data_IF_133319179784
#
_entry.id   IF_133319179784
#
_cell.length_a   1.000
_cell.length_b   1.000
_cell.length_c   1.000
_cell.angle_alpha   90.00
_cell.angle_beta   90.00
_cell.angle_gamma   90.00
#
_symmetry.space_group_name_H-M   'P 1'
#
loop_
_entity.id
_entity.type
_entity.pdbx_description
1 polymer ?
#
# COMPACT_ATOMS: atom_id res chain seq x y z
N UNK A 1 86.69 -33.84 69.01
CA UNK A 1 85.51 -33.29 69.92
C UNK A 1 84.92 -32.38 68.85
N UNK A 2 83.56 -32.41 68.50
CA UNK A 2 82.43 -31.39 68.83
C UNK A 2 83.10 -30.13 68.21
N UNK A 3 82.00 -29.67 66.75
CA UNK A 3 80.79 -28.93 66.34
C UNK A 3 80.61 -29.11 64.92
N UNK A 4 79.45 -29.42 63.76
CA UNK A 4 78.17 -28.82 63.69
C UNK A 4 78.14 -27.70 63.25
N UNK A 5 77.89 -28.08 61.64
CA UNK A 5 76.57 -26.71 60.76
C UNK A 5 76.87 -25.43 60.54
N UNK A 6 76.44 -25.18 59.46
CA UNK A 6 75.43 -24.11 59.29
C UNK A 6 75.35 -23.98 57.84
N UNK A 7 74.74 -24.98 56.55
CA UNK A 7 73.71 -24.66 55.92
C UNK A 7 73.63 -22.65 55.74
N UNK A 8 73.62 -22.44 54.56
CA UNK A 8 72.96 -20.87 54.12
C UNK A 8 72.24 -21.39 53.05
N UNK A 9 70.67 -21.55 52.59
CA UNK A 9 69.68 -21.56 51.16
C UNK A 9 70.21 -20.90 50.71
N UNK A 10 70.35 -20.40 49.26
CA UNK A 10 70.15 -19.42 48.23
C UNK A 10 68.98 -19.89 47.26
N UNK A 11 68.06 -19.69 47.57
CA UNK A 11 66.65 -19.80 47.17
C UNK A 11 66.32 -19.12 45.57
N UNK A 12 66.75 -20.15 44.04
CA UNK A 12 66.67 -19.95 43.24
C UNK A 12 65.27 -19.31 42.85
N UNK A 13 64.56 -18.08 42.90
CA UNK A 13 63.57 -17.78 42.08
C UNK A 13 63.98 -18.22 40.79
N UNK A 14 63.44 -18.83 40.24
CA UNK A 14 62.93 -18.90 38.71
C UNK A 14 61.57 -18.26 38.34
N UNK A 15 62.31 -16.94 37.59
CA UNK A 15 60.78 -16.03 37.02
C UNK A 15 60.68 -16.61 35.57
N UNK A 16 59.37 -17.31 35.76
CA UNK A 16 58.61 -17.48 34.78
C UNK A 16 57.93 -15.91 34.14
N UNK A 17 59.66 -16.03 33.01
CA UNK A 17 59.23 -14.86 31.58
C UNK A 17 58.39 -15.19 31.30
N UNK A 18 56.79 -14.95 31.35
CA UNK A 18 55.53 -14.89 30.80
C UNK A 18 56.06 -13.61 29.18
N UNK A 19 56.66 -14.27 27.91
CA UNK A 19 56.40 -12.85 27.02
C UNK A 19 55.23 -12.61 26.95
N UNK A 20 54.74 -11.71 27.64
CA UNK A 20 53.61 -11.63 26.96
C UNK A 20 54.01 -10.90 25.02
N UNK A 21 53.71 -11.29 24.39
CA UNK A 21 54.30 -10.92 23.13
C UNK A 21 53.17 -9.96 22.47
N UNK A 22 53.47 -8.21 22.84
CA UNK A 22 52.96 -7.48 22.20
C UNK A 22 52.22 -7.69 20.77
N UNK A 23 51.19 -8.05 20.25
CA UNK A 23 50.93 -7.48 19.11
C UNK A 23 51.11 -6.54 18.25
N UNK A 24 52.23 -6.80 17.44
CA UNK A 24 52.35 -5.16 16.57
C UNK A 24 52.31 -5.37 15.36
N UNK A 25 50.84 -4.47 15.26
CA UNK A 25 50.46 -4.41 13.45
C UNK A 25 51.71 -3.95 13.34
N UNK A 26 52.24 -4.83 11.90
CA UNK A 26 53.38 -4.18 11.18
C UNK A 26 53.04 -3.21 10.06
N UNK A 27 51.94 -3.80 8.83
CA UNK A 27 51.43 -2.89 8.31
C UNK A 27 49.93 -2.71 8.51
N UNK A 28 49.19 -1.80 8.38
CA UNK A 28 47.83 -1.76 8.15
C UNK A 28 47.63 -1.66 6.14
N UNK A 29 46.89 -2.27 5.77
CA UNK A 29 46.68 -1.62 4.13
C UNK A 29 44.89 -1.61 3.88
N UNK A 30 44.49 -0.50 3.73
CA UNK A 30 43.11 -0.25 3.79
C UNK A 30 42.59 0.15 2.43
N UNK A 31 41.42 -0.79 2.03
CA UNK A 31 40.65 -0.53 0.81
C UNK A 31 39.60 -0.15 0.91
N UNK A 32 39.40 1.18 0.06
CA UNK A 32 38.23 2.29 -0.08
C UNK A 32 37.01 1.00 -1.17
N UNK A 33 36.01 0.44 -0.65
CA UNK A 33 34.84 -0.51 -1.22
C UNK A 33 33.88 0.54 -1.01
N UNK A 34 33.14 1.02 -2.46
CA UNK A 34 31.75 2.12 -2.88
C UNK A 34 30.82 0.99 -3.46
N UNK A 35 29.58 1.22 -3.24
CA UNK A 35 28.90 0.42 -4.42
C UNK A 35 27.63 1.74 -4.70
N UNK A 36 26.88 1.72 -5.75
CA UNK A 36 25.86 2.70 -6.06
C UNK A 36 24.85 1.47 -6.59
N UNK A 37 23.59 1.95 -5.69
CA UNK A 37 22.49 1.10 -6.10
C UNK A 37 21.75 2.27 -6.97
N UNK A 38 21.27 1.62 -7.82
CA UNK A 38 20.44 2.38 -8.80
C UNK A 38 18.89 1.99 -8.28
N UNK A 39 18.02 2.99 -8.31
CA UNK A 39 16.79 3.46 -7.68
C UNK A 39 15.99 2.50 -8.88
N UNK A 40 15.40 0.98 -7.61
CA UNK A 40 13.95 0.19 -8.71
C UNK A 40 12.63 1.13 -8.62
N UNK A 41 11.92 1.07 -9.67
CA UNK A 41 10.72 1.58 -8.91
C UNK A 41 9.69 0.43 -10.24
N UNK A 42 9.30 -0.26 -9.39
CA UNK A 42 8.41 -0.81 -10.46
C UNK A 42 6.69 -1.28 -10.05
N UNK A 43 5.61 -1.07 -10.11
CA UNK A 43 4.47 -1.63 -10.37
C UNK A 43 4.01 -2.57 -10.95
N UNK A 44 3.95 -3.40 -10.60
CA UNK A 44 2.63 -4.64 -10.97
C UNK A 44 1.32 -4.57 -10.94
N UNK A 45 0.87 -4.87 -11.70
CA UNK A 45 -1.07 -4.93 -11.57
C UNK A 45 -1.12 -6.22 -12.37
N UNK A 46 -2.22 -7.02 -11.79
CA UNK A 46 -2.95 -7.94 -12.67
C UNK A 46 -4.71 -8.07 -11.90
N UNK A 47 -5.40 -8.22 -13.26
CA UNK A 47 -6.47 -8.83 -12.97
C UNK A 47 -7.02 -9.89 -12.65
N UNK A 48 -7.54 -10.60 -11.52
CA UNK A 48 -7.62 -11.89 -11.37
C UNK A 48 -9.17 -12.05 -10.96
N UNK A 49 -9.58 -13.48 -11.33
CA UNK A 49 -11.15 -13.90 -10.66
C UNK A 49 -10.95 -14.18 -9.26
N UNK A 50 -11.94 -13.79 -8.37
CA UNK A 50 -12.15 -13.44 -6.88
C UNK A 50 -12.57 -15.15 -6.98
N UNK A 51 -13.08 -15.68 -7.94
CA UNK A 51 -13.76 -17.44 -7.30
C UNK A 51 -12.42 -17.86 -7.19
N UNK A 52 -11.44 -18.10 -8.20
CA UNK A 52 -10.19 -18.94 -8.21
C UNK A 52 -8.70 -18.61 -8.71
N UNK A 53 -8.85 -17.28 -8.42
CA UNK A 53 -7.50 -16.67 -9.00
C UNK A 53 -6.97 -16.40 -10.34
N UNK A 54 -7.66 -17.06 -10.99
CA UNK A 54 -7.43 -17.13 -12.41
C UNK A 54 -7.28 -15.85 -13.14
N UNK A 55 -5.88 -15.56 -14.13
CA UNK A 55 -5.81 -14.26 -13.97
C UNK A 55 -7.20 -13.84 -15.63
N UNK A 56 -7.66 -12.94 -15.54
CA UNK A 56 -8.74 -12.08 -16.47
C UNK A 56 -7.89 -11.09 -17.56
N UNK A 57 -7.90 -12.28 -19.02
CA UNK A 57 -7.66 -11.63 -20.12
C UNK A 57 -7.58 -10.59 -20.59
N UNK A 58 -8.75 -10.06 -20.60
CA UNK A 58 -9.01 -8.27 -20.77
C UNK A 58 -8.37 -7.64 -19.70
N UNK A 59 -8.05 -7.65 -18.44
CA UNK A 59 -8.08 -6.79 -17.82
C UNK A 59 -8.81 -6.14 -16.88
N UNK A 60 -10.22 -6.51 -16.96
CA UNK A 60 -11.19 -5.40 -17.01
C UNK A 60 -11.82 -6.23 -15.72
N UNK A 61 -12.53 -4.68 -14.62
CA UNK A 61 -13.15 -5.34 -13.67
C UNK A 61 -14.87 -5.28 -13.50
N UNK A 62 -15.38 -6.64 -13.94
CA UNK A 62 -17.02 -6.74 -14.58
C UNK A 62 -18.39 -6.15 -12.70
N UNK A 63 -18.47 -5.40 -13.35
CA UNK A 63 -20.08 -5.48 -12.27
C UNK A 63 -21.35 -6.31 -13.65
N UNK A 64 -21.43 -6.81 -14.39
CA UNK A 64 -21.93 -7.40 -15.00
C UNK A 64 -23.48 -6.86 -15.44
N UNK A 65 -24.79 -7.00 -15.94
CA UNK A 65 -25.88 -6.11 -15.65
C UNK A 65 -26.26 -6.20 -14.06
N UNK A 66 -27.02 -4.31 -14.30
CA UNK A 66 -27.50 -4.80 -12.91
C UNK A 66 -28.83 -3.70 -13.13
N UNK A 67 -29.64 -4.85 -12.07
CA UNK A 67 -31.11 -4.64 -12.17
C UNK A 67 -31.80 -3.37 -11.66
N UNK A 68 -32.63 -2.62 -11.84
CA UNK A 68 -32.90 -1.72 -11.78
C UNK A 68 -33.21 -1.37 -10.08
N UNK A 69 -32.36 -0.25 -9.44
CA UNK A 69 -32.50 0.02 -8.28
C UNK A 69 -32.10 -1.14 -7.05
N UNK A 70 -30.97 -1.24 -7.29
CA UNK A 70 -30.01 -2.94 -6.32
C UNK A 70 -29.98 -1.91 -4.70
N UNK A 71 -29.86 -2.62 -3.79
CA UNK A 71 -29.94 -2.57 -2.72
C UNK A 71 -28.16 -1.63 -2.55
N UNK A 72 -27.96 -0.58 -2.31
CA UNK A 72 -26.33 0.68 -2.28
C UNK A 72 -25.42 -0.28 -1.65
N UNK A 73 -24.44 -0.09 -2.00
CA UNK A 73 -23.27 -0.92 -1.58
C UNK A 73 -23.36 -2.27 -1.69
N UNK A 74 -23.76 -3.31 -2.66
CA UNK A 74 -24.42 -4.61 -2.64
C UNK A 74 -23.64 -4.86 -4.16
N UNK A 75 -23.30 -4.12 -5.33
CA UNK A 75 -22.47 -4.38 -6.28
C UNK A 75 -21.06 -4.54 -6.20
N UNK A 76 -20.34 -5.67 -6.24
CA UNK A 76 -19.41 -6.02 -6.65
C UNK A 76 -18.74 -6.56 -7.38
N UNK A 77 -17.37 -6.36 -8.32
CA UNK A 77 -17.16 -6.90 -9.05
C UNK A 77 -16.72 -8.57 -9.15
N UNK A 78 -16.84 -9.47 -10.24
CA UNK A 78 -16.06 -10.36 -9.57
C UNK A 78 -14.72 -10.71 -9.56
N UNK A 79 -13.99 -9.40 -9.94
CA UNK A 79 -13.08 -9.92 -10.36
C UNK A 79 -12.01 -8.70 -9.24
N UNK A 80 -11.01 -8.82 -8.59
CA UNK A 80 -9.91 -7.97 -8.17
C UNK A 80 -8.35 -7.89 -8.74
N UNK A 81 -7.90 -6.91 -8.46
CA UNK A 81 -6.60 -6.49 -8.65
C UNK A 81 -5.30 -6.70 -7.60
N UNK A 82 -4.91 -7.75 -8.08
CA UNK A 82 -3.66 -8.08 -7.63
C UNK A 82 -2.68 -7.39 -7.91
N UNK A 83 -1.86 -6.51 -6.90
CA UNK A 83 -1.04 -5.15 -7.10
C UNK A 83 0.24 -5.65 -6.47
N UNK A 84 1.68 -5.67 -7.27
CA UNK A 84 2.80 -5.70 -6.38
C UNK A 84 3.85 -4.24 -6.64
N UNK A 85 4.32 -3.51 -5.44
CA UNK A 85 5.06 -2.53 -5.47
C UNK A 85 6.11 -3.13 -5.25
N UNK A 86 7.68 -2.65 -5.87
CA UNK A 86 9.29 -3.56 -5.97
C UNK A 86 9.60 -2.19 -6.32
N UNK A 87 9.85 -1.42 -4.96
CA UNK A 87 10.63 0.16 -4.82
C UNK A 87 11.64 -0.04 -3.99
N UNK A 88 12.61 0.72 -4.02
CA UNK A 88 13.77 1.29 -3.48
C UNK A 88 14.37 2.20 -3.00
N UNK A 89 13.40 3.31 -2.90
CA UNK A 89 13.44 4.27 -2.76
C UNK A 89 13.16 4.71 -1.21
N UNK A 90 13.72 6.04 -0.31
CA UNK A 90 13.71 6.58 0.44
C UNK A 90 12.26 6.51 1.26
N UNK A 91 11.53 6.67 0.61
CA UNK A 91 9.84 6.72 0.94
C UNK A 91 9.05 6.59 -0.33
N UNK A 92 8.18 6.50 -0.60
CA UNK A 92 7.02 5.84 -1.80
C UNK A 92 5.55 5.90 -1.49
N UNK A 93 4.71 6.26 -2.01
CA UNK A 93 3.47 5.97 -1.89
C UNK A 93 2.66 5.35 -3.40
N UNK A 94 1.77 4.46 -2.74
CA UNK A 94 0.37 3.99 -4.35
C UNK A 94 -0.68 4.43 -4.40
N UNK A 95 -0.98 5.49 -5.48
CA UNK A 95 -1.79 6.48 -4.94
C UNK A 95 -3.48 5.83 -5.69
N UNK A 96 -4.77 5.63 -5.60
CA UNK A 96 -5.61 5.59 -6.47
C UNK A 96 -6.53 5.94 -6.73
N UNK A 97 -7.00 6.54 -7.90
CA UNK A 97 -8.20 7.49 -8.52
C UNK A 97 -8.83 6.84 -9.69
N UNK A 98 -9.78 7.36 -10.40
CA UNK A 98 -10.61 8.03 -11.61
C UNK A 98 -10.12 8.70 -12.21
N UNK A 99 -9.86 9.08 -13.51
CA UNK A 99 -9.80 10.28 -14.66
C UNK A 99 -11.05 10.35 -15.27
N UNK A 100 -11.90 10.38 -14.90
CA UNK A 100 -13.35 10.20 -15.94
C UNK A 100 -13.60 11.47 -16.68
N UNK A 101 -12.88 12.73 -16.02
CA UNK A 101 -13.18 14.00 -17.05
C UNK A 101 -12.08 14.96 -17.51
N UNK A 102 -11.81 15.83 -18.71
CA UNK A 102 -10.70 16.02 -19.19
C UNK A 102 -10.45 17.38 -18.19
N UNK A 103 -11.00 18.08 -17.40
CA UNK A 103 -11.80 19.08 -16.44
C UNK A 103 -12.63 19.00 -15.71
N UNK A 104 -12.72 19.85 -14.63
CA UNK A 104 -13.88 19.73 -13.83
C UNK A 104 -14.99 20.06 -14.17
N UNK A 105 -16.05 18.85 -14.09
CA UNK A 105 -17.40 18.67 -14.86
C UNK A 105 -18.46 19.53 -14.04
N UNK A 106 -19.61 19.88 -14.33
CA UNK A 106 -20.45 20.98 -13.85
C UNK A 106 -21.23 19.99 -12.86
N UNK A 107 -21.05 20.41 -11.56
CA UNK A 107 -21.70 19.96 -10.42
C UNK A 107 -23.37 19.82 -10.36
N UNK A 108 -24.08 20.65 -11.04
CA UNK A 108 -25.65 20.29 -11.60
C UNK A 108 -25.67 19.25 -11.99
N UNK A 109 -24.78 18.73 -13.08
CA UNK A 109 -24.63 17.97 -13.68
C UNK A 109 -24.24 16.80 -13.15
N UNK A 110 -23.45 16.67 -12.56
CA UNK A 110 -22.77 15.42 -11.78
C UNK A 110 -22.26 15.40 -10.55
N UNK A 111 -22.39 16.15 -9.86
CA UNK A 111 -22.66 16.39 -8.20
C UNK A 111 -21.35 17.32 -8.03
N UNK A 112 -20.82 16.65 -6.52
CA UNK A 112 -19.78 17.37 -6.32
C UNK A 112 -18.25 15.74 -6.30
N UNK A 113 -18.40 14.39 -5.76
CA UNK A 113 -18.18 13.70 -5.86
C UNK A 113 -18.06 12.96 -7.52
N UNK A 114 -17.23 12.87 -8.19
CA UNK A 114 -17.07 12.86 -9.69
C UNK A 114 -16.13 11.31 -9.69
N UNK A 115 -15.13 11.03 -8.28
CA UNK A 115 -15.21 9.53 -8.47
C UNK A 115 -16.10 8.62 -8.71
N UNK A 116 -15.19 7.15 -9.42
CA UNK A 116 -16.04 6.01 -9.94
C UNK A 116 -16.49 5.80 -11.08
N UNK A 117 -18.05 5.24 -11.55
CA UNK A 117 -18.18 5.16 -12.65
C UNK A 117 -19.30 6.21 -13.34
N UNK A 118 -18.22 6.18 -14.38
CA UNK A 118 -19.37 7.30 -15.25
C UNK A 118 -20.29 6.24 -16.34
N UNK A 119 -21.54 7.02 -16.51
CA UNK A 119 -22.00 6.14 -17.73
C UNK A 119 -22.25 7.47 -18.82
N UNK A 120 -22.66 6.52 -19.94
CA UNK A 120 -22.48 7.16 -21.52
C UNK A 120 -23.00 8.19 -22.00
N UNK A 121 -24.06 8.56 -20.57
CA UNK A 121 -25.32 9.89 -20.70
C UNK A 121 -24.61 10.68 -19.94
N UNK A 122 -25.21 12.12 -19.90
CA UNK A 122 -24.90 13.24 -19.14
C UNK A 122 -25.59 12.66 -17.30
N UNK A 123 -25.13 13.02 -16.44
CA UNK A 123 -25.82 12.98 -15.14
C UNK A 123 -25.93 11.53 -14.51
N UNK A 124 -25.47 10.40 -15.62
CA UNK A 124 -25.57 9.13 -15.00
C UNK A 124 -24.02 8.44 -14.55
N UNK A 125 -23.79 8.22 -12.73
CA UNK A 125 -22.77 8.12 -12.57
C UNK A 125 -23.05 6.96 -11.06
N UNK A 126 -22.16 6.18 -10.81
CA UNK A 126 -22.19 5.43 -9.52
C UNK A 126 -20.98 5.52 -9.09
N UNK A 127 -21.11 5.87 -7.62
CA UNK A 127 -19.66 6.15 -6.25
C UNK A 127 -19.36 4.69 -6.69
N UNK A 128 -18.26 4.80 -6.64
CA UNK A 128 -17.14 3.75 -6.28
C UNK A 128 -16.58 3.50 -4.57
N UNK A 129 -16.46 2.27 -4.21
CA UNK A 129 -15.80 2.03 -3.12
C UNK A 129 -14.48 1.00 -2.70
N UNK A 130 -13.02 1.69 -2.38
CA UNK A 130 -12.29 0.54 -2.54
C UNK A 130 -11.83 -0.08 -1.12
N UNK A 131 -11.03 -1.10 -0.78
CA UNK A 131 -10.30 -2.34 0.11
C UNK A 131 -9.04 -2.78 -0.31
N UNK A 132 -8.27 -2.59 0.70
CA UNK A 132 -6.92 -3.37 0.39
C UNK A 132 -6.73 -4.51 1.75
N UNK A 133 -6.57 -5.89 0.69
CA UNK A 133 -5.82 -6.72 1.82
C UNK A 133 -5.01 -7.76 0.87
N UNK A 134 -4.28 -8.25 2.34
CA UNK A 134 -3.10 -8.74 2.13
C UNK A 134 -2.99 -9.93 0.97
N UNK A 135 -1.92 -10.22 0.36
CA UNK A 135 -2.48 -12.17 -0.52
C UNK A 135 -2.04 -12.67 0.72
N UNK A 136 -2.61 -13.59 1.42
CA UNK A 136 -2.77 -14.59 2.60
C UNK A 136 -3.23 -15.90 1.86
N UNK A 137 -3.89 -15.79 0.43
CA UNK A 137 -4.43 -16.71 -0.21
C UNK A 137 -5.83 -16.98 0.45
N UNK A 138 -6.23 -16.71 2.12
CA UNK A 138 -7.40 -16.93 2.11
C UNK A 138 -8.23 -15.74 1.76
N UNK A 139 -8.21 -14.98 1.82
CA UNK A 139 -8.54 -13.38 1.32
C UNK A 139 -8.76 -13.18 -0.55
N UNK A 140 -7.55 -13.93 -0.92
CA UNK A 140 -7.91 -13.83 -1.80
C UNK A 140 -8.93 -14.75 -3.22
N UNK A 141 -9.37 -15.96 -2.06
CA UNK A 141 -11.05 -17.15 -2.49
C UNK A 141 -11.57 -15.98 -1.73
N UNK A 142 -13.19 -15.41 -2.92
CA UNK A 142 -14.17 -14.96 -2.08
C UNK A 142 -13.79 -13.05 -1.61
N UNK A 143 -12.85 -13.08 -1.42
CA UNK A 143 -13.06 -11.60 -1.30
C UNK A 143 -13.36 -10.81 0.20
N UNK A 144 -13.43 -9.72 0.43
CA UNK A 144 -14.04 -8.81 1.07
C UNK A 144 -15.76 -8.76 1.35
N UNK A 145 -16.29 -8.65 2.62
CA UNK A 145 -17.35 -8.76 2.97
C UNK A 145 -18.17 -7.61 1.76
N UNK A 146 -19.50 -6.89 1.82
CA UNK A 146 -19.82 -5.52 1.10
C UNK A 146 -19.23 -4.47 2.46
N UNK A 147 -18.85 -3.28 1.93
CA UNK A 147 -19.12 -2.55 2.70
C UNK A 147 -19.67 -1.13 2.30
N UNK A 148 -20.10 -0.35 2.85
CA UNK A 148 -20.56 1.30 2.57
C UNK A 148 -19.62 2.01 3.10
N UNK A 149 -18.46 2.67 2.42
CA UNK A 149 -17.41 3.86 2.86
C UNK A 149 -17.72 4.69 4.08
N UNK A 150 -19.59 4.92 3.46
CA UNK A 150 -20.04 5.82 4.47
C UNK A 150 -20.24 5.32 5.71
N UNK A 151 -20.13 3.84 5.99
CA UNK A 151 -20.80 3.50 7.30
C UNK A 151 -20.03 3.56 8.73
N UNK A 152 -21.00 3.72 9.78
CA UNK A 152 -20.45 3.57 11.04
C UNK A 152 -21.00 2.16 11.79
N UNK A 153 -19.90 1.97 12.55
CA UNK A 153 -18.65 1.38 12.74
C UNK A 153 -17.99 1.86 11.43
N UNK A 154 -16.26 2.01 11.26
CA UNK A 154 -15.73 2.24 9.97
C UNK A 154 -15.40 0.44 9.33
N UNK A 155 -15.40 0.12 8.00
CA UNK A 155 -16.02 -1.13 7.90
C UNK A 155 -14.55 -1.52 7.13
N UNK A 156 -13.36 -0.92 6.10
CA UNK A 156 -12.58 -0.96 5.90
C UNK A 156 -12.48 -0.20 4.25
N UNK A 157 -13.88 -0.02 4.22
CA UNK A 157 -13.88 0.61 2.50
C UNK A 157 -13.92 2.06 2.97
N UNK A 158 -13.16 2.40 1.86
CA UNK A 158 -13.39 4.17 1.07
C UNK A 158 -13.75 4.43 -0.11
N UNK A 159 -14.38 5.87 -0.23
CA UNK A 159 -14.20 6.27 -1.81
C UNK A 159 -13.21 6.29 -2.69
N UNK A 160 -13.49 5.57 -4.05
CA UNK A 160 -12.84 6.17 -4.96
C UNK A 160 -12.97 8.28 -5.18
N UNK A 161 -11.61 8.73 -5.59
CA UNK A 161 -12.18 9.87 -5.82
C UNK A 161 -11.64 10.21 -7.54
N UNK A 162 -12.17 10.79 -8.04
CA UNK A 162 -11.42 11.68 -9.57
C UNK A 162 -10.60 12.87 -9.43
N UNK A 163 -9.60 12.70 -10.37
CA UNK A 163 -8.59 13.26 -10.47
C UNK A 163 -9.17 14.99 -10.88
N UNK A 164 -10.32 14.93 -10.93
CA UNK A 164 -11.04 15.94 -10.86
C UNK A 164 -11.90 16.38 -10.29
N UNK A 165 -12.16 15.42 -9.03
CA UNK A 165 -12.79 16.04 -7.63
C UNK A 165 -12.73 17.23 -7.33
N UNK A 166 -13.89 18.14 -7.06
CA UNK A 166 -13.69 19.66 -6.50
C UNK A 166 -14.61 19.85 -5.41
N UNK A 167 -13.93 20.82 -4.76
CA UNK A 167 -14.51 21.02 -3.26
C UNK A 167 -16.22 21.02 -3.32
N UNK A 168 -16.86 20.76 -2.03
CA UNK A 168 -18.23 20.95 -2.50
C UNK A 168 -18.70 22.56 -1.58
N UNK A 169 -19.24 23.22 -2.68
CA UNK A 169 -19.67 24.22 -2.22
C UNK A 169 -20.13 24.94 -0.64
N UNK A 170 -20.61 23.80 -0.22
CA UNK A 170 -21.15 23.92 1.36
C UNK A 170 -20.19 24.71 2.05
N UNK A 171 -20.02 25.89 2.28
CA UNK A 171 -19.11 26.56 3.04
C UNK A 171 -18.80 25.98 4.39
N UNK A 172 -19.35 24.95 5.14
CA UNK A 172 -19.30 24.63 6.44
C UNK A 172 -18.17 23.46 6.16
N UNK A 173 -17.64 22.61 5.33
CA UNK A 173 -17.01 21.54 4.76
C UNK A 173 -15.82 21.74 4.10
N UNK A 174 -14.57 20.70 5.08
CA UNK A 174 -13.57 21.02 4.76
C UNK A 174 -13.06 20.83 3.08
N UNK A 175 -12.14 21.11 2.78
CA UNK A 175 -11.52 21.18 1.33
C UNK A 175 -11.28 19.47 0.80
N UNK A 176 -12.29 18.89 0.02
CA UNK A 176 -12.58 17.57 -0.28
C UNK A 176 -12.35 17.37 -1.83
N UNK A 177 -11.38 18.24 -2.13
CA UNK A 177 -10.60 18.02 -4.05
C UNK A 177 -9.59 17.36 -3.56
N UNK A 178 -9.12 16.82 -4.64
CA UNK A 178 -8.40 15.58 -4.98
C UNK A 178 -7.09 15.62 -4.50
N UNK A 179 -6.70 17.20 -4.50
CA UNK A 179 -5.42 17.56 -3.85
C UNK A 179 -5.46 17.70 -2.34
N UNK A 180 -6.26 17.72 -1.50
CA UNK A 180 -6.09 17.72 -0.19
C UNK A 180 -6.81 16.70 0.31
N UNK A 181 -7.26 15.71 -0.47
CA UNK A 181 -7.72 14.51 0.01
C UNK A 181 -6.13 13.65 -0.10
N UNK A 182 -5.45 13.77 -1.75
CA UNK A 182 -4.66 13.17 -1.42
C UNK A 182 -2.97 13.67 -0.39
N UNK A 183 -3.15 15.22 0.23
CA UNK A 183 -1.94 15.77 0.89
C UNK A 183 -2.83 15.16 2.36
N UNK A 184 -3.45 14.57 2.40
CA UNK A 184 -3.91 13.77 3.86
C UNK A 184 -4.49 12.43 3.73
N UNK A 185 -4.00 12.03 2.49
CA UNK A 185 -3.02 10.49 2.47
C UNK A 185 -4.51 9.80 1.92
N UNK A 186 -6.13 9.89 1.83
CA UNK A 186 -7.08 9.71 1.53
C UNK A 186 -7.19 8.43 0.37
N UNK A 187 -6.76 8.83 -0.52
CA UNK A 187 -6.29 8.21 -1.64
C UNK A 187 -4.90 7.14 -1.76
N UNK A 188 -4.48 7.29 -1.30
CA UNK A 188 -3.07 5.97 -1.16
C UNK A 188 -4.16 4.63 -0.66
N UNK A 189 -3.33 3.82 -1.11
CA UNK A 189 -3.94 2.28 -1.16
C UNK A 189 -2.67 1.45 -0.53
N UNK A 190 -1.21 2.02 -0.28
CA UNK A 190 -0.01 1.53 0.11
C UNK A 190 1.12 2.79 0.29
N UNK A 191 2.01 2.35 0.65
CA UNK A 191 3.26 3.09 1.57
C UNK A 191 4.06 2.48 1.88
N UNK A 192 5.72 2.78 1.73
CA UNK A 192 6.96 2.08 1.91
C UNK A 192 8.24 2.90 1.96
N UNK A 193 8.56 1.87 1.97
CA UNK A 193 10.68 2.62 2.19
C UNK A 193 11.23 0.90 1.68
N UNK A 194 12.17 1.35 1.20
CA UNK A 194 13.44 0.16 0.91
C UNK A 194 13.39 -0.82 1.50
N UNK A 195 12.78 -1.18 2.78
CA UNK A 195 12.38 -1.92 4.01
C UNK A 195 11.52 -2.53 4.36
N UNK A 196 10.37 -1.92 3.93
CA UNK A 196 8.97 -2.23 4.37
C UNK A 196 7.95 -2.18 3.02
N UNK A 197 6.75 -2.33 3.36
CA UNK A 197 5.44 -2.02 2.90
C UNK A 197 4.19 -2.18 3.83
N UNK A 198 3.45 -1.58 3.69
CA UNK A 198 1.81 -1.06 3.93
C UNK A 198 1.12 -0.74 3.62
N UNK A 199 -0.09 -1.73 3.29
CA UNK A 199 -1.33 -1.54 2.92
C UNK A 199 -1.85 -0.10 3.69
N UNK A 200 -2.74 0.49 3.19
CA UNK A 200 -4.09 1.23 4.02
C UNK A 200 -5.08 0.68 3.97
N UNK A 201 -5.57 0.68 5.31
CA UNK A 201 -7.14 0.64 5.62
C UNK A 201 -7.62 1.96 6.18
N UNK A 202 -8.10 2.59 5.11
CA UNK A 202 -8.70 4.47 6.13
C UNK A 202 -10.06 3.90 7.05
N UNK A 203 -10.57 2.88 6.68
CA UNK A 203 -11.42 3.15 7.54
C UNK A 203 -11.72 1.59 8.54
N UNK A 204 -10.51 1.51 9.18
CA UNK A 204 -10.33 0.12 10.09
C UNK A 204 -9.60 1.17 11.43
N UNK A 205 -9.55 0.55 12.69
CA UNK A 205 -8.48 1.32 13.67
C UNK A 205 -7.38 0.20 13.39
N UNK A 206 -6.10 1.41 13.61
CA UNK A 206 -5.09 1.19 13.48
C UNK A 206 -4.74 1.69 12.15
N UNK A 207 -5.52 1.67 10.88
CA UNK A 207 -5.41 2.60 9.53
C UNK A 207 -4.35 2.44 8.44
N UNK A 208 -3.64 1.45 9.01
CA UNK A 208 -2.97 0.21 7.76
C UNK A 208 -2.19 -1.15 8.78
N UNK A 209 -1.69 -1.73 7.65
CA UNK A 209 -1.40 -3.22 8.00
C UNK A 209 -0.32 -3.20 7.01
N UNK A 210 1.02 -3.94 7.93
CA UNK A 210 2.31 -3.91 7.25
C UNK A 210 2.46 -5.40 6.39
N UNK A 211 2.88 -5.89 5.50
CA UNK A 211 3.17 -7.04 4.67
C UNK A 211 4.13 -7.80 5.21
N UNK A 212 3.65 -8.89 5.07
CA UNK A 212 4.88 -10.14 5.09
C UNK A 212 6.23 -9.76 5.03
N UNK A 213 6.39 -9.49 3.93
CA UNK A 213 7.59 -8.77 2.93
C UNK A 213 7.23 -7.51 2.44
N UNK A 214 8.55 -6.72 1.87
CA UNK A 214 8.23 -5.58 1.41
C UNK A 214 7.82 -5.80 -0.03
N UNK A 215 7.88 -6.09 -0.68
CA UNK A 215 7.69 -6.87 -2.35
C UNK A 215 6.37 -7.93 -2.22
N UNK A 216 5.83 -8.12 -0.81
CA UNK A 216 4.39 -8.89 -0.74
C UNK A 216 3.15 -8.37 -1.83
N UNK A 217 2.96 -8.94 -2.17
CA UNK A 217 1.36 -8.93 -2.95
C UNK A 217 0.56 -9.06 -1.96
N UNK A 218 -0.48 -7.82 -2.57
CA UNK A 218 -1.89 -7.25 -1.72
C UNK A 218 -3.13 -7.20 -3.17
N UNK A 219 -4.11 -7.35 -2.60
CA UNK A 219 -5.18 -7.26 -3.73
C UNK A 219 -6.15 -6.31 -3.26
N UNK A 220 -6.71 -5.53 -4.06
CA UNK A 220 -7.29 -3.91 -4.67
C UNK A 220 -8.48 -5.09 -5.20
N UNK A 221 -9.95 -4.23 -4.16
CA UNK A 221 -10.97 -4.94 -4.24
C UNK A 221 -12.21 -3.29 -4.90
N UNK A 222 -13.22 -4.09 -5.30
CA UNK A 222 -13.85 -2.64 -5.92
C UNK A 222 -15.63 -2.98 -5.27
N UNK A 223 -15.93 -2.27 -4.81
CA UNK A 223 -17.25 -2.08 -5.09
C UNK A 223 -18.15 -0.84 -5.67
N UNK A 224 -19.49 -1.05 -6.39
CA UNK A 224 -20.14 0.28 -7.05
C UNK A 224 -21.64 0.25 -6.14
N UNK A 225 -21.90 1.18 -5.96
CA UNK A 225 -23.14 1.90 -5.60
C UNK A 225 -23.94 2.57 -7.04
N UNK A 226 -24.89 1.21 -7.52
CA UNK A 226 -26.62 1.99 -8.71
C UNK A 226 -27.33 2.26 -7.83
N UNK A 227 -27.28 2.25 -6.79
CA UNK A 227 -28.51 2.63 -5.72
C UNK A 227 -29.28 4.19 -6.49
N UNK A 228 -29.98 4.49 -6.82
CA UNK A 228 -30.48 5.50 -7.93
C UNK A 228 -29.36 5.87 -9.12
N UNK A 229 -29.08 4.85 -9.73
CA UNK A 229 -28.33 4.82 -10.87
C UNK A 229 -29.65 5.21 -12.08
N UNK A 230 -29.25 5.61 -13.19
CA UNK A 230 -30.16 5.78 -14.03
C UNK A 230 -29.93 4.78 -14.64
N UNK A 231 -30.42 4.71 -15.99
CA UNK A 231 -29.91 3.51 -17.34
C UNK A 231 -29.41 3.88 -18.23
N UNK A 232 -28.22 3.14 -17.77
CA UNK A 232 -26.88 3.25 -18.69
C UNK A 232 -26.05 2.48 -19.02
N UNK A 233 -24.88 2.55 -19.77
CA UNK A 233 -23.81 1.74 -20.08
C UNK A 233 -23.09 2.64 -18.95
N UNK A 234 -22.32 2.30 -18.31
CA UNK A 234 -21.28 2.78 -17.00
C UNK A 234 -19.69 1.92 -17.30
N UNK A 235 -18.80 3.05 -17.63
CA UNK A 235 -17.47 2.61 -17.11
C UNK A 235 -16.55 3.92 -16.46
N UNK A 236 -15.53 3.02 -16.30
CA UNK A 236 -14.16 3.94 -16.19
C UNK A 236 -12.64 3.47 -16.32
N UNK A 237 -11.44 4.34 -16.14
CA UNK A 237 -10.43 3.24 -15.81
C UNK A 237 -9.90 4.54 -14.18
N UNK A 238 -9.38 3.18 -13.65
CA UNK A 238 -8.61 2.99 -12.07
C UNK A 238 -7.52 3.00 -12.77
N UNK A 239 -6.67 4.57 -12.10
CA UNK A 239 -5.18 4.64 -12.35
C UNK A 239 -4.70 4.42 -11.05
N UNK A 240 -3.38 3.81 -11.10
CA UNK A 240 -2.46 3.40 -9.69
C UNK A 240 -1.17 4.49 -10.22
N UNK A 241 -0.76 5.15 -9.48
CA UNK A 241 0.07 6.06 -9.38
C UNK A 241 1.26 5.48 -8.28
N UNK A 242 2.70 5.14 -8.98
CA UNK A 242 3.36 5.07 -7.52
C UNK A 242 4.16 6.27 -7.61
N UNK A 243 4.76 7.01 -6.47
CA UNK A 243 4.89 8.09 -6.14
C UNK A 243 6.10 7.90 -5.38
N UNK A 244 7.48 8.46 -5.66
CA UNK A 244 8.54 8.75 -4.62
C UNK A 244 8.37 10.12 -4.28
N UNK A 245 9.05 10.31 -2.93
CA UNK A 245 8.82 11.00 -2.19
C UNK A 245 10.36 11.50 -1.68
#
# INVERSE_FOLDING_TARGET
MKKLFALGTAALVAGFVTTARAETVVAVNTADVSATVTGLSALFTDVLLISDNSAVADRTLKFGTISGNPVAWTSKAGESIKIKVDDNALSWRLRTYTDNFAAPPSTTTWGYNFGGLKGNVDGAKASMGWMVLPDTGTHAFGGPGTGDPSQVPPNGWTFIKDAKDYNDPNPAASDESFAASDGAGYTNVAFGTASFTRIVRPNIGGGNEALASRDADFFYYVEANFNGATAATYGTTIKFDLINQ
#
